data_IF_658683867135
#
_entry.id   IF_658683867135
#
_cell.length_a   1.000
_cell.length_b   1.000
_cell.length_c   1.000
_cell.angle_alpha   90.00
_cell.angle_beta   90.00
_cell.angle_gamma   90.00
#
_symmetry.space_group_name_H-M   'P 1'
#
loop_
_entity.id
_entity.type
_entity.pdbx_description
1 polymer ?
#
# COMPACT_ATOMS: atom_id res chain seq x y z
N UNK A 1 18.71 14.16 -15.21
CA UNK A 1 17.49 13.89 -15.14
C UNK A 1 17.14 13.42 -13.44
N UNK A 2 17.22 14.40 -12.97
CA UNK A 2 17.27 14.16 -11.47
C UNK A 2 15.82 13.25 -10.96
N UNK A 3 16.57 12.14 -10.27
CA UNK A 3 15.45 10.92 -9.48
C UNK A 3 14.08 12.02 -8.93
N UNK A 4 12.99 11.54 -9.66
CA UNK A 4 11.86 11.92 -9.22
C UNK A 4 11.14 11.39 -7.88
N UNK A 5 12.01 11.55 -6.87
CA UNK A 5 11.57 11.24 -5.20
C UNK A 5 11.87 12.48 -4.77
N UNK A 6 11.17 12.28 -3.63
CA UNK A 6 10.52 13.16 -2.35
C UNK A 6 12.03 12.96 -1.53
N UNK A 7 12.73 14.61 -1.30
CA UNK A 7 14.67 14.24 -0.62
C UNK A 7 14.03 14.35 0.63
N UNK A 8 14.92 13.64 1.42
CA UNK A 8 14.83 13.76 2.89
C UNK A 8 15.08 14.46 3.49
N UNK A 9 15.10 15.80 2.83
CA UNK A 9 14.73 17.37 3.05
C UNK A 9 13.21 17.57 4.05
N UNK A 10 12.80 18.49 4.43
CA UNK A 10 11.82 18.80 5.53
C UNK A 10 10.94 19.27 3.54
N UNK A 11 10.22 18.57 2.86
CA UNK A 11 9.92 19.22 1.55
C UNK A 11 8.17 19.39 2.34
N UNK A 12 7.96 21.03 2.01
CA UNK A 12 7.04 21.41 2.25
C UNK A 12 5.65 20.78 1.64
N UNK A 13 4.38 20.64 1.55
CA UNK A 13 3.18 20.12 0.84
C UNK A 13 2.32 21.61 0.70
N UNK A 14 1.91 22.30 -0.32
CA UNK A 14 0.48 23.04 0.07
C UNK A 14 -0.72 22.23 0.04
N UNK A 15 -1.62 23.31 -0.29
CA UNK A 15 -2.54 23.09 -0.55
C UNK A 15 -4.15 21.28 -0.30
N UNK A 16 -3.14 20.97 1.16
CA UNK A 16 -3.77 19.90 2.10
C UNK A 16 -4.94 19.86 2.04
N UNK A 17 -5.45 18.58 1.48
CA UNK A 17 -7.50 18.75 1.53
C UNK A 17 -7.71 17.51 1.76
N UNK A 18 -8.35 17.49 3.25
CA UNK A 18 -8.96 16.06 3.58
C UNK A 18 -10.30 15.78 2.66
N UNK A 19 -10.07 14.84 1.65
CA UNK A 19 -11.05 14.44 0.55
C UNK A 19 -12.20 13.21 1.41
N UNK A 20 -11.81 12.31 1.60
CA UNK A 20 -12.54 11.03 2.10
C UNK A 20 -11.96 10.45 3.58
N UNK A 21 -12.79 10.53 4.72
CA UNK A 21 -12.50 9.59 5.53
C UNK A 21 -13.64 8.63 6.41
N UNK A 22 -13.06 7.28 5.43
CA UNK A 22 -13.88 6.25 5.83
C UNK A 22 -14.28 6.38 7.59
N UNK A 23 -15.71 5.82 8.16
CA UNK A 23 -16.30 5.88 9.09
C UNK A 23 -15.75 4.81 9.83
N UNK A 24 -15.15 3.46 9.12
CA UNK A 24 -14.36 2.11 10.27
C UNK A 24 -13.08 2.71 10.50
N UNK A 25 -12.16 3.71 9.97
CA UNK A 25 -10.81 4.53 10.11
C UNK A 25 -9.89 3.48 8.81
N UNK A 26 -10.58 2.82 7.95
CA UNK A 26 -9.46 2.23 6.91
C UNK A 26 -9.07 2.56 6.04
N UNK A 27 -9.78 3.96 5.82
CA UNK A 27 -9.75 4.69 4.30
C UNK A 27 -9.51 5.90 4.88
N UNK A 28 -8.30 7.02 4.42
CA UNK A 28 -8.20 8.10 4.47
C UNK A 28 -7.76 8.55 3.47
N UNK A 29 -7.90 9.52 2.54
CA UNK A 29 -8.03 10.45 1.26
C UNK A 29 -7.37 11.42 1.22
N UNK A 30 -6.71 12.16 1.01
CA UNK A 30 -5.91 13.73 0.83
C UNK A 30 -5.39 13.71 -0.02
N UNK A 31 -5.84 14.97 -0.77
CA UNK A 31 -5.22 15.61 -2.02
C UNK A 31 -4.39 16.75 -1.21
N UNK A 32 -2.93 16.86 -2.09
CA UNK A 32 -2.09 17.93 -1.30
C UNK A 32 -1.28 18.58 -3.00
N UNK A 33 -0.73 19.31 -2.97
CA UNK A 33 0.02 20.38 -4.26
C UNK A 33 1.35 19.89 -3.50
N UNK A 34 2.67 19.06 -4.46
CA UNK A 34 4.04 19.54 -4.30
C UNK A 34 4.97 20.08 -5.55
N UNK A 35 5.76 20.81 -5.77
CA UNK A 35 5.84 21.67 -6.83
C UNK A 35 4.58 22.07 -7.63
N UNK A 36 4.71 21.53 -8.98
CA UNK A 36 3.34 21.91 -9.74
C UNK A 36 2.43 20.81 -10.20
N UNK A 37 2.51 20.14 -9.18
CA UNK A 37 1.58 18.66 -9.48
C UNK A 37 0.64 18.72 -8.03
N UNK A 38 -0.12 18.05 -8.41
CA UNK A 38 -1.25 17.49 -7.61
C UNK A 38 -0.98 16.24 -7.41
N UNK A 39 -1.06 15.54 -6.32
CA UNK A 39 -0.70 14.41 -5.52
C UNK A 39 -2.22 13.75 -5.08
N UNK A 40 -2.46 12.60 -5.13
CA UNK A 40 -3.46 12.06 -4.31
C UNK A 40 -2.94 11.14 -3.07
N UNK A 41 -2.99 11.52 -1.61
CA UNK A 41 -2.69 10.44 -0.83
C UNK A 41 -3.47 9.50 -0.10
N UNK A 42 -3.71 7.50 -0.16
CA UNK A 42 -4.64 7.13 0.11
C UNK A 42 -3.69 6.43 1.41
N UNK A 43 -4.39 6.71 2.34
CA UNK A 43 -3.74 5.75 3.59
C UNK A 43 -4.60 4.50 3.46
N UNK A 44 -4.50 3.87 3.76
CA UNK A 44 -5.09 2.04 3.91
C UNK A 44 -5.03 1.48 5.43
N UNK A 45 -5.82 0.91 6.11
CA UNK A 45 -5.70 -0.13 7.02
C UNK A 45 -6.63 -1.06 6.40
N UNK A 46 -6.33 -2.22 5.76
CA UNK A 46 -7.06 -3.31 4.75
C UNK A 46 -7.24 -4.41 5.89
N UNK A 47 -8.94 -4.91 5.43
CA UNK A 47 -8.95 -6.14 6.66
C UNK A 47 -8.31 -7.23 6.94
N UNK A 48 -7.56 -8.22 7.99
CA UNK A 48 -7.00 -9.54 7.67
C UNK A 48 -7.61 -10.38 7.19
N UNK A 49 -9.16 -10.45 7.01
CA UNK A 49 -9.73 -11.53 5.93
C UNK A 49 -9.50 -11.33 4.83
N UNK A 50 -8.86 -12.36 4.44
CA UNK A 50 -9.09 -11.93 2.96
C UNK A 50 -10.41 -11.54 1.88
N UNK A 51 -11.64 -12.43 2.41
CA UNK A 51 -12.70 -12.07 1.66
C UNK A 51 -13.16 -10.84 1.96
N UNK A 52 -13.48 -9.94 2.83
CA UNK A 52 -13.38 -8.49 3.31
C UNK A 52 -12.07 -7.94 3.03
N UNK A 53 -10.88 -8.32 2.78
CA UNK A 53 -10.05 -7.30 1.99
C UNK A 53 -10.26 -7.02 0.84
N UNK A 54 -10.45 -8.16 0.11
CA UNK A 54 -11.14 -8.36 -1.73
C UNK A 54 -12.09 -7.57 -1.72
N UNK A 55 -13.22 -7.08 -0.90
CA UNK A 55 -13.88 -6.21 -0.91
C UNK A 55 -13.65 -4.47 -0.81
N UNK A 56 -12.79 -4.80 0.12
CA UNK A 56 -12.19 -3.48 0.39
C UNK A 56 -11.49 -2.94 -0.99
N UNK A 57 -10.74 -3.57 -1.43
CA UNK A 57 -9.91 -3.28 -2.36
C UNK A 57 -10.41 -2.92 -3.91
N UNK A 58 -11.62 -3.79 -4.06
CA UNK A 58 -12.61 -3.38 -5.02
C UNK A 58 -12.98 -1.80 -4.90
N UNK A 59 -13.59 -1.72 -3.42
CA UNK A 59 -14.47 -0.11 -3.05
C UNK A 59 -12.90 0.78 -2.63
N UNK A 60 -11.77 0.49 -2.98
CA UNK A 60 -10.61 1.33 -2.78
C UNK A 60 -10.25 1.95 -4.34
N UNK A 61 -10.26 0.76 -5.59
CA UNK A 61 -9.98 1.52 -6.92
C UNK A 61 -10.73 2.87 -7.60
N UNK A 62 -11.82 2.61 -6.76
CA UNK A 62 -12.92 4.33 -7.53
C UNK A 62 -12.06 5.53 -7.19
N UNK A 63 -11.68 5.63 -5.97
CA UNK A 63 -10.36 6.67 -5.37
C UNK A 63 -9.29 6.55 -6.46
N UNK A 64 -8.11 5.62 -6.98
CA UNK A 64 -7.16 5.41 -7.32
C UNK A 64 -7.55 6.25 -9.19
N UNK A 65 -6.26 7.59 -8.99
CA UNK A 65 -6.74 8.75 -10.09
C UNK A 65 -4.79 8.70 -10.46
N UNK A 66 -4.84 9.18 -11.27
CA UNK A 66 -3.31 9.19 -11.87
C UNK A 66 -2.85 10.36 -10.69
N UNK A 67 -1.49 10.39 -10.59
CA UNK A 67 -0.51 10.53 -8.95
C UNK A 67 -1.09 10.05 -7.92
N UNK A 68 -1.95 9.31 -8.10
CA UNK A 68 -1.81 8.47 -6.24
C UNK A 68 -0.96 7.82 -5.70
N UNK A 69 -0.51 8.46 -4.33
CA UNK A 69 0.46 7.75 -3.57
C UNK A 69 -0.50 6.73 -2.57
N UNK A 70 -0.58 5.73 -3.15
CA UNK A 70 -1.08 3.99 -2.13
C UNK A 70 -0.21 3.89 -1.10
N UNK A 71 -0.49 4.26 0.55
CA UNK A 71 -0.04 4.01 1.56
C UNK A 71 -0.74 2.93 2.62
N UNK A 72 -0.18 2.48 3.76
CA UNK A 72 -0.57 1.53 4.95
C UNK A 72 -0.23 0.46 5.26
N UNK A 73 -0.93 -0.28 5.40
CA UNK A 73 -1.18 -2.12 6.13
C UNK A 73 -2.26 -2.50 5.49
N UNK A 74 -2.03 -3.07 4.01
CA UNK A 74 -2.42 -3.77 2.98
C UNK A 74 -3.00 -4.85 3.34
N UNK A 75 -2.25 -5.89 4.55
CA UNK A 75 -2.52 -6.86 5.54
C UNK A 75 -2.63 -8.36 4.64
N UNK A 76 -1.77 -8.06 3.02
CA UNK A 76 -1.34 -8.86 2.16
C UNK A 76 0.01 -8.75 1.52
N UNK A 77 0.31 -9.76 0.99
CA UNK A 77 1.74 -10.31 0.74
C UNK A 77 1.82 -11.06 -0.81
N UNK A 78 2.65 -9.73 -1.81
CA UNK A 78 2.37 -9.91 -3.11
C UNK A 78 3.27 -10.58 -3.91
N UNK A 79 4.38 -10.92 -2.97
CA UNK A 79 5.59 -12.21 -3.91
C UNK A 79 5.81 -13.07 -2.53
N UNK A 80 7.02 -14.24 -3.36
CA UNK A 80 7.38 -14.90 -2.57
C UNK A 80 8.56 -14.42 -1.78
N UNK A 81 9.04 -13.31 -2.24
CA UNK A 81 10.24 -12.17 -1.72
C UNK A 81 9.97 -11.59 -0.42
N UNK A 82 8.28 -11.56 0.30
CA UNK A 82 7.55 -10.95 1.04
C UNK A 82 6.72 -11.95 2.71
N UNK A 83 7.74 -13.38 2.56
CA UNK A 83 7.32 -13.90 2.93
C UNK A 83 8.85 -14.96 3.68
N UNK A 84 8.46 -15.52 4.43
CA UNK A 84 9.92 -16.27 4.86
C UNK A 84 10.18 -17.39 4.22
N UNK A 85 11.27 -17.57 3.93
CA UNK A 85 11.98 -19.26 3.33
C UNK A 85 11.59 -19.97 3.46
N UNK A 86 11.06 -20.73 3.16
CA UNK A 86 10.48 -22.34 3.33
C UNK A 86 8.86 -22.23 3.73
N UNK A 87 8.59 -21.33 3.62
CA UNK A 87 7.19 -20.80 4.03
C UNK A 87 6.14 -20.77 2.13
N UNK A 88 5.22 -21.54 2.31
CA UNK A 88 3.82 -21.45 1.02
C UNK A 88 3.31 -19.98 1.42
N UNK A 89 3.50 -19.53 0.63
CA UNK A 89 3.03 -18.26 0.05
C UNK A 89 0.98 -18.76 -0.67
N UNK A 90 0.67 -18.90 0.12
CA UNK A 90 -1.00 -19.43 -0.03
C UNK A 90 -1.89 -18.30 -0.63
N UNK A 91 -2.55 -19.08 -1.54
CA UNK A 91 -3.38 -18.36 -2.65
C UNK A 91 -4.44 -17.49 -1.80
N UNK A 92 -4.53 -16.32 -2.39
CA UNK A 92 -5.13 -14.96 -1.62
C UNK A 92 -5.82 -14.03 -3.10
N UNK A 93 -7.03 -14.76 -2.75
CA UNK A 93 -8.12 -13.87 -3.95
C UNK A 93 -7.66 -11.90 -4.19
N UNK A 94 -7.31 -11.53 -2.48
CA UNK A 94 -7.18 -10.24 -2.69
C UNK A 94 -6.18 -9.53 -2.95
N UNK A 95 -5.21 -10.93 -3.11
CA UNK A 95 -4.01 -10.61 -3.70
C UNK A 95 -4.29 -9.85 -4.94
N UNK A 96 -4.63 -10.86 -5.92
CA UNK A 96 -5.08 -10.89 -7.00
C UNK A 96 -5.68 -9.87 -7.68
N UNK A 97 -7.13 -9.33 -6.96
CA UNK A 97 -7.61 -7.89 -7.64
C UNK A 97 -6.75 -7.11 -6.91
N UNK A 98 -5.64 -7.13 -5.96
CA UNK A 98 -5.11 -5.74 -5.82
C UNK A 98 -4.06 -5.77 -6.93
N UNK A 99 -3.22 -6.96 -7.46
CA UNK A 99 -2.24 -7.01 -8.74
C UNK A 99 -3.44 -6.27 -9.92
N UNK A 100 -4.31 -6.53 -10.09
CA UNK A 100 -5.06 -6.14 -11.61
C UNK A 100 -5.41 -4.68 -11.20
N UNK A 101 -5.71 -4.25 -10.13
CA UNK A 101 -5.76 -2.53 -9.82
C UNK A 101 -4.99 -1.94 -9.92
N UNK A 102 -3.39 -2.36 -9.45
CA UNK A 102 -2.40 -1.86 -9.86
C UNK A 102 -1.88 -2.17 -11.23
N UNK A 103 -2.03 -2.95 -12.14
CA UNK A 103 -2.14 -3.37 -13.62
C UNK A 103 -2.58 -1.85 -14.04
N UNK A 104 -4.29 -2.19 -14.04
CA UNK A 104 -4.89 -0.79 -14.51
C UNK A 104 -4.81 0.50 -14.48
N UNK A 105 -4.90 0.74 -13.35
CA UNK A 105 -4.54 2.58 -12.46
C UNK A 105 -2.63 2.57 -13.10
N UNK A 106 -2.12 1.90 -13.54
CA UNK A 106 -0.31 2.21 -13.99
C UNK A 106 0.29 2.77 -12.20
N UNK A 107 -0.14 1.70 -11.05
CA UNK A 107 0.64 1.59 -10.17
C UNK A 107 1.94 0.84 -9.95
N UNK A 108 2.79 1.09 -8.89
CA UNK A 108 3.76 0.69 -9.02
C UNK A 108 4.07 0.26 -7.60
N UNK A 109 4.73 -0.30 -7.34
CA UNK A 109 5.42 -0.95 -5.90
C UNK A 109 6.92 -0.38 -5.64
N UNK A 110 6.66 0.89 -5.43
CA UNK A 110 8.17 1.46 -5.33
C UNK A 110 8.82 0.88 -4.20
N UNK A 111 8.47 0.30 -3.31
CA UNK A 111 9.69 -0.43 -2.41
C UNK A 111 10.85 -1.51 -3.28
N UNK A 112 9.73 -2.35 -3.74
CA UNK A 112 9.73 -3.69 -4.78
C UNK A 112 10.52 -3.58 -6.44
N UNK A 113 10.59 -1.95 -6.79
CA UNK A 113 10.91 -2.01 -7.84
C UNK A 113 12.71 -1.24 -7.49
N UNK A 114 12.82 -0.56 -6.48
CA UNK A 114 14.27 -0.03 -5.89
C UNK A 114 15.09 -1.33 -5.27
N UNK A 115 13.97 -2.96 -4.46
CA UNK A 115 14.38 -3.51 -4.45
C UNK A 115 14.51 -4.81 -4.48
N UNK A 116 14.71 -5.29 -5.61
CA UNK A 116 14.27 -6.06 -6.58
C UNK A 116 14.25 -7.64 -5.79
N UNK A 117 15.24 -7.56 -5.13
CA UNK A 117 15.77 -9.30 -5.01
C UNK A 117 16.05 -9.30 -3.36
N UNK A 118 15.55 -7.89 -2.36
CA UNK A 118 15.40 -8.02 -1.22
C UNK A 118 14.33 -8.69 -0.38
N UNK A 119 15.44 -9.29 0.36
CA UNK A 119 14.44 -9.90 1.14
C UNK A 119 14.02 -9.47 2.54
N UNK A 120 12.74 -8.69 3.11
CA UNK A 120 12.70 -7.90 4.18
C UNK A 120 11.21 -7.90 4.07
N UNK A 121 11.01 -7.61 5.95
CA UNK A 121 9.63 -7.46 6.27
C UNK A 121 9.19 -6.91 7.00
N UNK A 122 7.63 -6.09 7.02
CA UNK A 122 7.54 -4.65 7.04
C UNK A 122 7.00 -5.19 9.09
N UNK A 123 6.62 -6.20 9.03
CA UNK A 123 6.43 -6.97 10.43
C UNK A 123 6.97 -8.08 10.41
N UNK A 124 7.30 -8.39 12.12
CA UNK A 124 7.71 -9.41 12.57
C UNK A 124 6.69 -10.03 13.75
N UNK A 125 6.08 -11.07 13.98
CA UNK A 125 4.88 -11.79 14.47
C UNK A 125 6.14 -12.33 15.52
N UNK A 126 6.45 -11.85 16.78
CA UNK A 126 6.84 -13.29 18.25
C UNK A 126 5.99 -13.97 18.58
N UNK A 127 5.92 -14.68 18.52
CA UNK A 127 4.90 -16.11 19.05
C UNK A 127 5.57 -16.01 20.73
N UNK A 128 5.38 -15.62 21.85
CA UNK A 128 6.11 -16.22 22.99
C UNK A 128 4.93 -17.83 22.99
N UNK A 129 6.31 -18.39 22.63
CA UNK A 129 6.34 -20.22 23.04
C UNK A 129 5.87 -20.28 24.93
N UNK A 130 4.86 -20.23 25.25
CA UNK A 130 4.51 -20.28 26.23
C UNK A 130 5.33 -21.25 26.78
N UNK A 131 5.98 -21.80 27.97
CA UNK A 131 6.10 -22.35 28.92
C UNK A 131 4.79 -23.56 28.95
N UNK A 132 4.87 -24.63 28.71
CA UNK A 132 3.86 -25.75 29.36
C UNK A 132 4.71 -26.50 30.11
#
# INVERSE_FOLDING_TARGET
IQNGYFRKCVDIVDSLCLKFNGNDGRILVVDFSFQEGMFLLICVYAPVCYVDRKLFFIQLEQWVTNNTILIGDFNTKLTRLDIMEGTTLRWDSSRDILKQITLRKGLMDIWRAENPLTHVFSRRVILQQGLR
#
